data_IF_982614203351
#
_entry.id   IF_982614203351
#
_cell.length_a   1.000
_cell.length_b   1.000
_cell.length_c   1.000
_cell.angle_alpha   90.00
_cell.angle_beta   90.00
_cell.angle_gamma   90.00
#
_symmetry.space_group_name_H-M   'P 1'
#
loop_
_entity.id
_entity.type
_entity.pdbx_description
1 polymer ?
#
# COMPACT_ATOMS: atom_id res chain seq x y z
N UNK A 1 -62.44 30.16 -57.26
CA UNK A 1 -60.94 30.23 -56.83
C UNK A 1 -61.29 29.44 -55.09
N UNK A 2 -60.61 28.03 -55.32
CA UNK A 2 -61.02 27.06 -54.23
C UNK A 2 -59.75 27.30 -53.35
N UNK A 3 -60.14 27.41 -52.12
CA UNK A 3 -59.25 27.72 -50.78
C UNK A 3 -59.41 26.33 -50.12
N UNK A 4 -57.92 26.15 -50.56
CA UNK A 4 -57.54 24.70 -49.64
C UNK A 4 -57.45 24.60 -48.25
N UNK A 5 -57.37 23.89 -46.99
CA UNK A 5 -57.40 24.81 -46.01
C UNK A 5 -55.78 24.20 -45.71
N UNK A 6 -55.63 25.09 -44.29
CA UNK A 6 -54.24 24.31 -44.07
C UNK A 6 -53.10 23.14 -43.17
N UNK A 7 -52.72 23.00 -43.96
CA UNK A 7 -51.75 21.44 -43.19
C UNK A 7 -51.86 21.63 -41.50
N UNK A 8 -52.05 20.44 -41.05
CA UNK A 8 -51.75 20.13 -39.30
C UNK A 8 -51.03 20.29 -38.65
N UNK A 9 -50.37 21.02 -37.91
CA UNK A 9 -49.27 21.44 -37.26
C UNK A 9 -48.63 20.05 -36.56
N UNK A 10 -47.28 20.20 -36.20
CA UNK A 10 -46.55 19.10 -35.50
C UNK A 10 -47.11 18.36 -34.20
N UNK A 11 -47.31 17.29 -33.69
CA UNK A 11 -47.61 16.92 -32.62
C UNK A 11 -46.88 17.74 -31.43
N UNK A 12 -47.10 17.53 -30.19
CA UNK A 12 -47.05 17.94 -28.98
C UNK A 12 -45.92 17.20 -28.34
N UNK A 13 -45.07 17.97 -28.12
CA UNK A 13 -43.79 17.35 -27.39
C UNK A 13 -44.02 16.28 -26.21
N UNK A 14 -43.74 14.95 -26.18
CA UNK A 14 -44.40 14.47 -25.03
C UNK A 14 -43.27 14.53 -23.75
N UNK A 15 -43.71 14.20 -22.49
CA UNK A 15 -43.27 14.77 -21.18
C UNK A 15 -41.95 14.02 -21.46
N UNK A 16 -41.02 14.63 -21.23
CA UNK A 16 -39.37 14.75 -21.29
C UNK A 16 -39.15 13.77 -19.90
N UNK A 17 -38.78 12.40 -20.65
CA UNK A 17 -38.69 10.91 -19.38
C UNK A 17 -37.28 11.96 -18.13
N UNK A 18 -37.57 11.19 -17.52
CA UNK A 18 -36.02 11.22 -16.33
C UNK A 18 -35.19 11.11 -17.28
N UNK A 19 -33.35 12.32 -17.38
CA UNK A 19 -32.28 12.05 -17.91
C UNK A 19 -31.85 10.37 -17.89
N UNK A 20 -31.36 10.02 -18.61
CA UNK A 20 -30.62 8.14 -18.78
C UNK A 20 -29.85 8.77 -17.44
N UNK A 21 -29.65 7.45 -16.84
CA UNK A 21 -28.36 7.46 -15.40
C UNK A 21 -27.73 7.28 -16.32
N UNK A 22 -26.83 8.60 -15.96
CA UNK A 22 -25.47 8.74 -16.37
C UNK A 22 -24.32 7.64 -16.21
N UNK A 23 -23.70 7.56 -17.56
CA UNK A 23 -22.43 6.87 -17.69
C UNK A 23 -21.48 7.05 -16.58
N UNK A 24 -21.00 6.23 -15.67
CA UNK A 24 -20.02 6.47 -14.72
C UNK A 24 -18.89 6.48 -15.51
N UNK A 25 -18.11 7.40 -16.30
CA UNK A 25 -17.04 7.48 -17.09
C UNK A 25 -17.30 8.78 -17.76
N UNK A 26 -17.88 9.64 -17.72
CA UNK A 26 -17.04 10.68 -18.11
C UNK A 26 -16.81 12.33 -17.60
N UNK A 27 -16.64 12.01 -16.42
CA UNK A 27 -15.61 13.10 -15.91
C UNK A 27 -14.21 13.06 -16.31
N UNK A 28 -13.80 14.04 -17.93
CA UNK A 28 -13.27 14.17 -18.36
C UNK A 28 -11.62 14.61 -17.35
N UNK A 29 -10.91 13.88 -16.94
CA UNK A 29 -9.68 13.79 -16.58
C UNK A 29 -8.76 13.14 -17.67
N UNK A 30 -8.24 13.80 -18.61
CA UNK A 30 -7.39 13.53 -19.66
C UNK A 30 -5.87 12.58 -19.05
N UNK A 31 -5.83 13.09 -17.62
CA UNK A 31 -4.44 11.85 -17.70
C UNK A 31 -5.68 10.39 -17.05
N UNK A 32 -7.02 10.18 -17.10
CA UNK A 32 -7.60 8.70 -16.58
C UNK A 32 -8.28 8.17 -17.70
N UNK A 33 -7.65 8.36 -18.69
CA UNK A 33 -8.86 7.44 -19.98
C UNK A 33 -9.60 6.18 -19.50
N UNK A 34 -10.78 6.19 -19.37
CA UNK A 34 -11.25 4.80 -19.28
C UNK A 34 -11.23 3.89 -19.74
N UNK A 35 -10.39 2.50 -19.33
CA UNK A 35 -10.35 1.48 -19.82
C UNK A 35 -9.74 0.54 -19.20
N UNK A 36 -10.94 -0.62 -19.54
CA UNK A 36 -10.38 -2.00 -19.78
C UNK A 36 -9.83 -3.04 -18.71
N UNK A 37 -10.92 -3.21 -17.97
CA UNK A 37 -11.19 -4.13 -16.88
C UNK A 37 -11.00 -5.19 -17.61
N UNK A 38 -10.36 -6.90 -16.94
CA UNK A 38 -10.70 -8.12 -17.72
C UNK A 38 -11.65 -8.81 -17.24
N UNK A 39 -12.10 -8.48 -16.12
CA UNK A 39 -12.84 -9.07 -14.82
C UNK A 39 -14.43 -8.84 -15.06
N UNK A 40 -14.77 -8.16 -15.80
CA UNK A 40 -16.31 -7.73 -15.75
C UNK A 40 -16.65 -6.81 -14.86
N UNK A 41 -15.70 -5.84 -13.78
CA UNK A 41 -16.18 -5.26 -13.27
C UNK A 41 -16.17 -4.01 -14.05
N UNK A 42 -17.58 -3.21 -12.94
CA UNK A 42 -18.30 -2.06 -13.87
C UNK A 42 -16.79 -0.82 -13.65
N UNK A 43 -17.19 -0.16 -14.66
CA UNK A 43 -16.35 0.85 -14.88
C UNK A 43 -15.73 1.89 -13.78
N UNK A 44 -16.86 1.96 -13.00
CA UNK A 44 -17.11 2.69 -11.85
C UNK A 44 -16.30 1.77 -10.44
N UNK A 45 -16.08 0.47 -10.28
CA UNK A 45 -15.35 0.00 -9.79
C UNK A 45 -13.82 -0.45 -9.94
N UNK A 46 -13.61 -0.04 -11.29
CA UNK A 46 -11.88 0.10 -11.80
C UNK A 46 -11.00 0.94 -11.13
N UNK A 47 -10.14 0.94 -10.29
CA UNK A 47 -8.72 1.84 -10.06
C UNK A 47 -8.73 2.94 -11.21
N UNK A 48 -8.64 4.11 -11.73
CA UNK A 48 -8.58 4.74 -12.68
C UNK A 48 -7.41 4.85 -13.19
N UNK A 49 -6.38 4.08 -12.29
CA UNK A 49 -4.92 4.63 -13.01
C UNK A 49 -3.85 3.44 -13.61
N UNK A 50 -3.95 3.88 -15.28
CA UNK A 50 -3.42 2.83 -16.28
C UNK A 50 -2.06 3.29 -15.91
N UNK A 51 -1.44 2.78 -14.34
CA UNK A 51 0.15 2.18 -14.35
C UNK A 51 0.68 1.30 -15.16
N UNK A 52 1.57 1.64 -16.05
CA UNK A 52 2.46 0.30 -15.94
C UNK A 52 3.50 -0.30 -15.32
N UNK A 53 3.62 -1.87 -15.18
CA UNK A 53 4.74 -2.55 -14.37
C UNK A 53 5.95 -1.71 -14.01
N UNK A 54 6.37 -0.92 -15.45
CA UNK A 54 7.01 -0.51 -15.38
C UNK A 54 7.53 0.83 -14.58
N UNK A 55 6.37 2.06 -14.22
CA UNK A 55 5.89 2.74 -13.18
C UNK A 55 6.20 2.32 -12.09
N UNK A 56 5.69 0.86 -11.62
CA UNK A 56 5.76 0.13 -10.80
C UNK A 56 6.95 -0.60 -10.31
N UNK A 57 7.91 -1.16 -11.06
CA UNK A 57 9.47 -1.22 -10.87
C UNK A 57 10.44 -0.04 -11.02
N UNK A 58 10.26 0.96 -11.07
CA UNK A 58 10.86 2.26 -11.04
C UNK A 58 10.59 3.16 -9.50
N UNK A 59 9.63 2.53 -9.45
CA UNK A 59 8.90 3.59 -7.80
C UNK A 59 9.83 2.22 -6.89
N UNK A 60 9.47 1.10 -6.79
CA UNK A 60 10.71 0.27 -5.94
C UNK A 60 11.54 0.21 -5.97
N UNK A 61 12.44 0.71 -7.31
CA UNK A 61 13.97 0.90 -7.35
C UNK A 61 14.36 2.11 -6.58
N UNK A 62 13.18 3.23 -6.99
CA UNK A 62 13.30 4.65 -6.26
C UNK A 62 13.41 4.28 -4.55
N UNK A 63 12.92 3.39 -4.06
CA UNK A 63 12.53 3.55 -2.55
C UNK A 63 13.34 2.58 -2.28
N UNK A 64 14.08 1.49 -2.98
CA UNK A 64 15.19 0.88 -2.68
C UNK A 64 16.52 2.23 -2.67
N UNK A 65 16.61 2.95 -3.58
CA UNK A 65 17.70 3.98 -3.46
C UNK A 65 17.69 5.13 -2.77
N UNK A 66 16.44 5.59 -2.74
CA UNK A 66 16.44 6.59 -1.35
C UNK A 66 16.87 6.20 -0.12
N UNK A 67 16.70 4.54 0.92
CA UNK A 67 17.44 4.52 1.82
C UNK A 67 19.05 4.65 1.30
N UNK A 68 19.73 4.31 0.67
CA UNK A 68 21.03 4.33 0.51
C UNK A 68 21.35 6.01 -0.01
N UNK A 69 20.60 6.66 -0.47
CA UNK A 69 21.29 8.33 -0.81
C UNK A 69 21.33 8.92 0.38
N UNK A 70 20.47 8.60 1.77
CA UNK A 70 20.34 9.08 2.77
C UNK A 70 21.66 8.82 3.52
N UNK A 71 21.19 7.42 4.44
CA UNK A 71 22.14 6.69 4.86
C UNK A 71 23.62 6.56 4.51
N UNK A 72 24.14 6.30 3.40
CA UNK A 72 24.97 6.10 2.69
C UNK A 72 26.04 7.34 2.70
N UNK A 73 25.88 8.35 2.19
CA UNK A 73 26.88 9.99 2.64
C UNK A 73 26.44 10.13 4.15
N UNK A 74 25.55 9.90 5.22
CA UNK A 74 26.13 10.31 6.20
C UNK A 74 26.53 9.29 6.66
N UNK A 75 26.83 7.84 6.41
CA UNK A 75 27.95 7.18 6.84
C UNK A 75 29.30 7.16 6.87
N UNK A 76 29.74 7.09 5.32
CA UNK A 76 30.34 7.83 4.58
C UNK A 76 31.28 9.16 5.17
N UNK A 77 30.33 10.06 5.19
CA UNK A 77 30.85 11.27 6.16
C UNK A 77 31.19 11.38 7.08
N UNK A 78 30.85 10.27 8.05
CA UNK A 78 31.37 10.17 9.61
C UNK A 78 30.23 10.93 10.63
N UNK A 79 29.25 11.47 10.09
CA UNK A 79 27.99 11.81 10.91
C UNK A 79 27.20 10.89 11.32
N UNK A 80 27.59 9.54 11.37
CA UNK A 80 26.44 8.27 11.95
C UNK A 80 27.56 7.25 12.33
N UNK A 81 27.53 6.56 13.51
CA UNK A 81 27.99 5.24 13.50
C UNK A 81 26.85 3.99 13.79
N UNK A 82 27.65 3.23 13.32
CA UNK A 82 26.56 1.72 13.52
C UNK A 82 25.95 2.14 14.95
N UNK A 83 26.37 2.08 16.16
CA UNK A 83 25.76 2.15 17.25
C UNK A 83 24.89 3.32 18.02
N UNK A 84 24.77 4.17 17.24
CA UNK A 84 24.20 5.48 17.23
C UNK A 84 22.82 5.70 16.71
N UNK A 85 22.01 4.30 17.37
CA UNK A 85 19.76 3.80 16.98
C UNK A 85 19.50 5.28 17.04
N UNK A 86 19.76 6.41 17.74
CA UNK A 86 18.56 6.89 17.66
C UNK A 86 18.88 8.09 16.12
N UNK A 87 20.24 8.64 15.62
CA UNK A 87 20.44 8.83 14.32
C UNK A 87 20.03 7.54 13.26
N UNK A 88 20.55 6.27 13.00
CA UNK A 88 20.21 5.77 12.35
C UNK A 88 18.05 5.48 12.35
N UNK A 89 17.41 6.19 13.35
CA UNK A 89 16.16 5.69 12.91
C UNK A 89 15.56 7.15 12.51
N UNK A 90 16.75 8.52 12.98
CA UNK A 90 16.03 9.46 12.11
C UNK A 90 16.92 9.90 10.82
N UNK A 91 17.31 8.69 10.04
CA UNK A 91 18.49 8.30 8.70
C UNK A 91 16.44 7.65 8.20
N UNK A 92 16.33 6.62 8.65
CA UNK A 92 15.25 5.71 8.05
C UNK A 92 14.45 6.58 8.09
N UNK A 93 14.04 7.61 9.18
CA UNK A 93 12.59 8.29 8.75
C UNK A 93 12.95 9.48 7.63
N UNK A 94 13.84 9.95 7.56
CA UNK A 94 14.67 10.56 6.23
C UNK A 94 14.27 10.08 5.05
N UNK A 95 14.86 8.75 5.26
CA UNK A 95 14.77 8.14 4.42
C UNK A 95 13.47 7.52 3.44
N UNK A 96 13.12 7.32 4.41
CA UNK A 96 11.27 7.55 3.47
C UNK A 96 10.52 8.16 3.64
N UNK A 97 10.79 9.39 4.75
CA UNK A 97 10.15 10.66 3.42
C UNK A 97 10.63 10.92 2.16
N UNK A 98 11.85 10.54 1.79
CA UNK A 98 12.64 11.06 0.44
C UNK A 98 11.74 10.20 -0.77
N UNK A 99 11.77 9.03 0.14
CA UNK A 99 11.23 7.97 -0.76
C UNK A 99 10.02 8.35 -1.22
N UNK A 100 9.05 8.38 -0.32
CA UNK A 100 7.40 9.10 -0.38
C UNK A 100 7.15 10.22 -1.48
N UNK A 101 8.25 11.26 -1.02
CA UNK A 101 8.34 12.69 -1.86
C UNK A 101 8.37 12.49 -3.29
N UNK A 102 9.59 11.64 -3.57
CA UNK A 102 10.08 11.33 -4.96
C UNK A 102 8.64 10.37 -5.13
N UNK A 103 8.34 9.69 -4.86
CA UNK A 103 7.11 8.91 -5.79
C UNK A 103 6.13 9.59 -5.82
N UNK A 104 5.49 10.86 -5.28
CA UNK A 104 5.07 11.71 -5.27
C UNK A 104 4.90 12.79 -6.47
N UNK A 105 6.58 12.85 -6.40
CA UNK A 105 6.89 14.02 -7.63
C UNK A 105 6.91 13.37 -9.01
N UNK A 106 7.39 11.95 -8.66
CA UNK A 106 7.39 11.31 -10.15
C UNK A 106 5.88 10.97 -10.50
N UNK A 107 4.93 10.81 -9.82
CA UNK A 107 3.55 10.62 -9.98
C UNK A 107 3.07 12.16 -10.57
N UNK A 108 3.47 13.14 -10.01
CA UNK A 108 3.37 14.58 -10.19
C UNK A 108 3.55 14.75 -11.30
N UNK A 109 5.41 14.64 -12.30
CA UNK A 109 5.86 15.23 -13.48
C UNK A 109 5.10 14.24 -14.52
N UNK A 110 4.31 12.98 -14.22
CA UNK A 110 3.38 12.66 -15.12
C UNK A 110 2.09 12.78 -15.29
N UNK A 111 1.45 13.74 -14.61
CA UNK A 111 -0.09 14.07 -14.36
C UNK A 111 -0.95 13.07 -13.56
N UNK A 112 -0.52 12.31 -13.06
CA UNK A 112 -0.90 10.90 -12.02
C UNK A 112 -0.94 10.79 -10.47
N UNK A 113 -0.80 11.73 -10.07
CA UNK A 113 -0.68 12.46 -8.76
C UNK A 113 -2.47 12.96 -8.63
N UNK A 114 -3.67 12.16 -8.13
CA UNK A 114 -4.65 12.76 -7.77
C UNK A 114 -5.55 12.12 -6.69
N UNK A 115 -6.57 12.94 -5.90
CA UNK A 115 -6.84 11.79 -4.96
C UNK A 115 -7.25 10.19 -5.44
N UNK A 116 -7.73 9.92 -6.77
CA UNK A 116 -8.09 8.93 -6.99
C UNK A 116 -7.28 7.78 -6.85
N UNK A 117 -5.97 8.41 -6.22
CA UNK A 117 -4.97 6.94 -6.26
C UNK A 117 -5.39 6.90 -4.33
N UNK A 118 -6.46 7.47 -4.28
CA UNK A 118 -6.96 6.94 -2.78
C UNK A 118 -7.65 5.19 -3.00
N UNK A 119 -8.45 5.73 -4.61
CA UNK A 119 -8.99 4.49 -4.96
C UNK A 119 -10.51 4.86 -5.48
N UNK A 120 -11.71 4.20 -6.14
CA UNK A 120 -12.71 4.54 -6.10
C UNK A 120 -13.45 4.93 -5.43
N UNK A 121 -13.22 4.36 -4.35
CA UNK A 121 -14.28 4.50 -3.02
C UNK A 121 -13.94 5.52 -1.49
N UNK A 122 -14.28 6.55 -1.45
CA UNK A 122 -13.91 7.35 -0.28
C UNK A 122 -13.34 6.89 0.92
N UNK A 123 -12.14 7.90 1.28
CA UNK A 123 -11.82 6.99 3.60
C UNK A 123 -13.17 7.29 4.08
N UNK A 124 -13.39 5.96 4.69
CA UNK A 124 -14.53 6.47 5.65
C UNK A 124 -13.77 5.97 7.05
N UNK A 125 -14.43 5.88 8.00
CA UNK A 125 -13.60 5.26 9.61
C UNK A 125 -14.11 3.86 9.51
N UNK A 126 -15.21 3.92 9.02
CA UNK A 126 -15.66 1.63 9.09
C UNK A 126 -14.28 1.00 8.06
N UNK A 127 -14.20 1.69 6.77
CA UNK A 127 -13.33 1.45 6.32
C UNK A 127 -11.68 1.45 6.67
N UNK A 128 -11.40 2.28 7.83
CA UNK A 128 -10.20 1.93 8.49
C UNK A 128 -10.32 1.29 9.55
N UNK A 129 -10.96 0.67 10.21
CA UNK A 129 -11.87 -0.63 11.14
C UNK A 129 -11.89 -1.64 10.44
N UNK A 130 -12.04 -2.08 9.06
CA UNK A 130 -11.95 -2.76 8.51
C UNK A 130 -10.27 -3.24 8.71
N UNK A 131 -9.72 -1.83 7.72
CA UNK A 131 -8.11 -1.94 8.24
C UNK A 131 -7.53 -3.01 9.24
N UNK A 132 -8.17 -2.21 10.44
CA UNK A 132 -7.22 -2.85 12.00
C UNK A 132 -7.52 -3.95 11.35
N UNK A 133 -8.73 -4.79 11.80
CA UNK A 133 -9.05 -6.06 11.79
C UNK A 133 -8.83 -7.00 10.80
N UNK A 134 -8.22 -6.91 9.67
CA UNK A 134 -7.66 -7.51 8.63
C UNK A 134 -6.37 -7.07 9.33
N UNK A 135 -5.57 -6.36 9.79
CA UNK A 135 -3.96 -6.37 9.96
C UNK A 135 -4.05 -7.27 11.35
N UNK A 136 -4.56 -7.13 12.36
CA UNK A 136 -4.69 -8.08 13.27
C UNK A 136 -5.07 -9.57 13.12
N UNK A 137 -5.64 -9.85 12.20
CA UNK A 137 -6.08 -11.19 12.08
C UNK A 137 -5.55 -11.40 10.77
N UNK A 138 -4.49 -10.75 10.34
CA UNK A 138 -3.64 -11.02 9.54
C UNK A 138 -2.00 -11.65 10.29
N UNK A 139 -2.12 -10.69 10.87
CA UNK A 139 -0.76 -10.75 12.21
C UNK A 139 -1.34 -12.38 13.09
N UNK A 140 -1.99 -12.47 13.28
CA UNK A 140 -2.31 -14.20 14.26
C UNK A 140 -2.12 -14.90 13.04
N UNK A 141 -2.98 -14.58 11.71
CA UNK A 141 -2.89 -15.51 10.96
C UNK A 141 -1.50 -16.45 10.39
N UNK A 142 -0.81 -15.13 9.81
CA UNK A 142 0.62 -15.61 9.60
C UNK A 142 1.53 -16.04 10.55
N UNK A 143 1.43 -15.74 12.03
CA UNK A 143 2.64 -15.86 13.24
C UNK A 143 1.77 -17.60 13.32
N UNK A 144 0.39 -17.60 13.17
CA UNK A 144 0.03 -19.31 13.70
C UNK A 144 0.51 -20.06 12.75
N UNK A 145 0.51 -19.95 11.29
CA UNK A 145 1.02 -20.62 10.28
C UNK A 145 2.10 -20.65 10.76
N UNK A 146 3.08 -19.88 10.72
CA UNK A 146 4.71 -19.59 11.30
C UNK A 146 5.12 -20.63 12.19
N UNK A 147 4.41 -20.51 13.46
CA UNK A 147 4.63 -21.47 14.52
C UNK A 147 4.15 -23.06 14.42
N UNK A 148 2.94 -23.18 13.53
CA UNK A 148 2.93 -24.83 13.32
C UNK A 148 3.98 -25.32 11.77
N UNK A 149 4.62 -24.13 10.89
CA UNK A 149 5.93 -24.58 9.76
C UNK A 149 6.85 -24.79 11.15
N UNK A 150 7.47 -23.95 12.34
CA UNK A 150 8.56 -24.49 13.15
C UNK A 150 8.24 -25.64 14.12
N UNK A 151 7.05 -26.44 13.89
CA UNK A 151 6.91 -27.47 14.80
C UNK A 151 7.38 -28.60 14.03
N UNK A 152 7.31 -28.16 12.40
CA UNK A 152 7.91 -29.63 11.68
C UNK A 152 9.09 -29.58 11.43
N UNK A 153 9.36 -27.84 11.09
CA UNK A 153 11.31 -28.12 10.48
C UNK A 153 11.97 -27.92 12.15
N UNK A 154 11.54 -27.58 12.94
CA UNK A 154 12.46 -27.26 14.07
C UNK A 154 12.32 -25.56 14.07
N UNK A 155 13.48 -25.11 15.41
CA UNK A 155 13.27 -23.79 15.97
C UNK A 155 14.12 -23.36 14.53
N UNK A 156 14.04 -22.21 14.21
CA UNK A 156 15.03 -21.24 13.25
C UNK A 156 15.66 -20.09 13.89
N UNK A 157 16.63 -19.20 13.62
CA UNK A 157 17.08 -17.70 14.34
C UNK A 157 16.07 -16.80 13.96
N UNK A 158 15.70 -15.95 14.75
CA UNK A 158 14.38 -15.04 14.26
C UNK A 158 15.00 -13.89 13.09
N UNK A 159 14.29 -13.52 12.70
CA UNK A 159 14.23 -12.01 11.75
C UNK A 159 15.45 -10.76 12.67
N UNK A 160 16.35 -10.14 12.05
CA UNK A 160 17.33 -9.42 12.65
C UNK A 160 16.77 -8.74 13.55
N UNK A 161 17.17 -8.66 14.72
CA UNK A 161 17.22 -8.11 16.01
C UNK A 161 17.73 -6.51 16.20
N UNK A 162 17.79 -5.77 15.11
CA UNK A 162 18.78 -4.49 15.25
C UNK A 162 16.85 -3.56 15.42
N UNK A 163 15.93 -3.96 14.56
CA UNK A 163 14.24 -3.61 15.09
C UNK A 163 14.04 -3.83 16.86
N UNK A 164 14.57 -4.72 17.27
CA UNK A 164 13.98 -5.00 18.96
C UNK A 164 15.34 -3.90 19.73
N UNK A 165 16.08 -4.11 18.98
CA UNK A 165 17.70 -3.07 19.93
C UNK A 165 17.01 -1.60 19.63
N UNK A 166 16.73 -1.41 18.50
CA UNK A 166 15.53 0.32 18.52
C UNK A 166 14.66 0.19 19.29
N UNK A 167 13.80 -0.04 19.33
CA UNK A 167 12.35 0.01 19.87
C UNK A 167 12.62 0.00 21.75
N UNK A 168 13.64 -0.95 22.13
CA UNK A 168 13.80 -1.06 23.42
C UNK A 168 15.40 -0.43 23.52
N UNK A 169 15.99 0.49 23.23
CA UNK A 169 16.56 1.51 23.50
C UNK A 169 15.69 2.51 24.62
N UNK A 170 14.88 2.77 24.36
CA UNK A 170 14.39 3.89 24.96
C UNK A 170 14.11 5.22 24.78
N UNK A 171 12.87 5.95 24.76
CA UNK A 171 13.12 7.68 25.08
C UNK A 171 12.83 7.97 23.71
N UNK A 172 13.47 8.89 22.78
CA UNK A 172 13.21 9.38 21.25
C UNK A 172 13.11 8.52 20.55
N UNK A 173 14.06 7.05 20.44
CA UNK A 173 14.53 6.58 19.67
C UNK A 173 13.56 5.17 19.75
N UNK A 174 12.86 5.14 20.69
CA UNK A 174 11.58 3.96 20.36
C UNK A 174 10.57 4.72 19.43
N UNK A 175 10.34 6.32 20.42
CA UNK A 175 9.30 6.89 19.63
C UNK A 175 9.65 7.00 18.15
N UNK A 176 10.74 7.41 17.53
CA UNK A 176 11.16 7.33 16.21
C UNK A 176 10.85 6.27 15.68
N UNK A 177 10.97 4.89 15.89
CA UNK A 177 11.05 3.71 15.52
C UNK A 177 9.98 3.15 15.62
N UNK A 178 9.31 3.39 16.35
CA UNK A 178 7.67 3.19 16.12
C UNK A 178 6.88 4.00 15.16
N UNK A 179 7.42 5.61 15.03
CA UNK A 179 7.20 5.86 13.73
C UNK A 179 6.94 5.86 12.73
N UNK A 180 8.50 5.03 11.83
CA UNK A 180 9.04 4.86 10.68
C UNK A 180 8.42 3.37 10.58
N UNK A 181 8.13 2.35 11.89
CA UNK A 181 7.52 1.24 11.70
C UNK A 181 6.21 1.02 11.14
N UNK A 182 5.25 2.02 12.30
CA UNK A 182 4.02 2.01 12.41
C UNK A 182 3.08 2.87 10.91
N UNK A 183 3.60 3.79 11.05
CA UNK A 183 3.50 5.07 9.95
C UNK A 183 3.92 5.07 8.85
N UNK A 184 5.37 5.54 8.98
CA UNK A 184 5.74 6.05 7.27
C UNK A 184 5.74 4.72 6.35
N UNK A 185 6.69 3.80 7.00
CA UNK A 185 7.04 2.56 6.12
C UNK A 185 5.38 2.19 5.52
N UNK A 186 4.33 1.75 6.32
CA UNK A 186 3.20 1.18 5.75
C UNK A 186 2.44 2.28 4.57
N UNK A 187 2.85 3.82 5.07
CA UNK A 187 1.78 4.81 3.78
C UNK A 187 3.33 4.79 2.32
N UNK A 188 4.68 4.74 3.00
CA UNK A 188 5.13 4.97 1.53
C UNK A 188 5.36 3.32 0.96
N UNK A 189 5.46 2.33 1.54
CA UNK A 189 4.83 0.70 0.83
C UNK A 189 3.53 0.82 -0.03
N UNK A 190 2.25 1.15 0.98
CA UNK A 190 1.11 1.10 0.26
C UNK A 190 1.11 1.20 -0.87
N UNK A 191 1.50 2.88 -0.82
CA UNK A 191 1.43 3.87 -2.02
C UNK A 191 2.40 3.36 -3.11
N UNK A 192 3.80 2.49 -2.81
CA UNK A 192 4.48 2.19 -4.29
C UNK A 192 3.62 0.83 -4.63
N UNK A 193 3.97 -0.25 -3.85
CA UNK A 193 3.14 -1.44 -3.74
C UNK A 193 1.54 -1.85 -4.20
N UNK A 194 0.47 -0.62 -3.60
CA UNK A 194 -0.42 -1.53 -3.87
C UNK A 194 -1.28 0.04 -4.47
N UNK A 195 -0.70 1.27 -4.16
CA UNK A 195 -1.02 1.85 -4.70
C UNK A 195 -0.91 2.05 -6.75
N UNK A 196 -0.03 1.62 -6.77
CA UNK A 196 0.82 1.47 -7.99
C UNK A 196 1.22 0.30 -8.60
N UNK A 197 2.35 -0.60 -8.16
CA UNK A 197 2.63 -1.83 -8.57
C UNK A 197 1.61 -2.81 -8.83
N UNK A 198 0.48 -3.29 -7.93
CA UNK A 198 -0.47 -4.32 -8.29
C UNK A 198 -1.45 -3.84 -8.62
N UNK A 199 -1.91 -2.43 -8.81
CA UNK A 199 -2.53 -1.73 -9.89
C UNK A 199 -2.33 -2.66 -11.00
N UNK A 200 -0.60 -1.93 -11.81
CA UNK A 200 -0.46 -2.32 -13.30
C UNK A 200 -0.45 -3.82 -13.14
N UNK A 201 0.07 -4.84 -12.24
CA UNK A 201 0.49 -6.11 -12.34
C UNK A 201 -0.93 -6.87 -12.37
N UNK A 202 -2.39 -6.28 -11.52
CA UNK A 202 -3.57 -7.01 -11.62
C UNK A 202 -4.40 -6.55 -13.03
N UNK A 203 -4.01 -5.48 -13.71
CA UNK A 203 -4.42 -5.17 -15.12
C UNK A 203 -4.11 -6.13 -16.35
N UNK A 204 -2.55 -6.24 -15.96
CA UNK A 204 -1.72 -6.88 -17.00
C UNK A 204 -2.41 -8.83 -16.58
N UNK A 205 -2.19 -9.16 -15.32
CA UNK A 205 -2.43 -10.85 -15.00
C UNK A 205 -3.78 -11.13 -14.07
N UNK A 206 -4.31 -10.04 -14.06
CA UNK A 206 -6.13 -10.39 -13.00
C UNK A 206 -5.02 -10.37 -11.14
N UNK A 207 -6.32 -10.75 -11.14
CA UNK A 207 -6.09 -10.45 -9.01
C UNK A 207 -5.48 -10.77 -8.87
N UNK A 208 -5.19 -12.41 -8.70
CA UNK A 208 -4.27 -13.57 -8.15
C UNK A 208 -3.16 -13.71 -8.66
N UNK A 209 -2.37 -13.53 -9.61
CA UNK A 209 -1.23 -13.41 -10.09
C UNK A 209 -0.64 -12.22 -9.63
N UNK A 210 -2.03 -11.05 -9.96
CA UNK A 210 -0.92 -9.68 -9.84
C UNK A 210 -0.79 -9.33 -8.23
N UNK A 211 -1.53 -10.24 -7.81
CA UNK A 211 -1.24 -10.04 -5.96
C UNK A 211 -0.13 -10.74 -5.27
N UNK A 212 -0.08 -12.00 -5.81
CA UNK A 212 0.95 -12.70 -5.69
C UNK A 212 2.56 -12.40 -5.96
N UNK A 213 2.29 -11.57 -7.60
CA UNK A 213 3.97 -11.12 -8.05
C UNK A 213 3.86 -9.92 -7.24
N UNK A 214 3.11 -8.95 -6.66
CA UNK A 214 3.66 -7.97 -6.20
C UNK A 214 3.92 -8.61 -4.63
N UNK A 215 2.89 -9.28 -4.03
CA UNK A 215 3.75 -9.70 -2.83
C UNK A 215 5.00 -10.78 -2.76
N UNK A 216 5.61 -11.30 -3.86
CA UNK A 216 6.83 -11.55 -3.93
C UNK A 216 7.62 -10.09 -4.48
N UNK A 217 7.62 -9.31 -4.96
CA UNK A 217 8.42 -8.45 -4.86
C UNK A 217 8.61 -7.93 -3.60
N UNK A 218 7.30 -7.58 -2.59
CA UNK A 218 7.09 -7.22 -1.43
C UNK A 218 8.28 -8.07 -0.46
N UNK A 219 7.80 -9.31 -0.64
CA UNK A 219 8.83 -9.86 0.14
C UNK A 219 9.98 -9.86 -0.24
N UNK A 220 10.58 -9.82 -1.27
CA UNK A 220 11.78 -9.69 -2.13
C UNK A 220 12.79 -8.29 -1.47
N UNK A 221 12.55 -7.15 -1.32
CA UNK A 221 12.74 -6.06 -0.95
C UNK A 221 13.12 -5.83 0.34
N UNK A 222 12.49 -6.96 1.64
CA UNK A 222 13.24 -7.06 2.89
C UNK A 222 14.20 -7.89 3.07
N UNK A 223 15.26 -7.51 2.49
CA UNK A 223 16.67 -8.34 2.59
C UNK A 223 16.69 -8.66 3.93
N UNK A 224 17.33 -8.17 4.97
CA UNK A 224 17.19 -8.25 6.10
C UNK A 224 16.38 -9.45 6.62
N UNK A 225 15.18 -9.88 6.24
CA UNK A 225 14.63 -11.12 6.65
C UNK A 225 15.28 -12.28 5.56
N UNK A 226 16.19 -12.97 6.37
CA UNK A 226 16.79 -14.11 5.60
C UNK A 226 16.50 -15.56 5.67
N UNK A 227 15.40 -15.49 6.81
CA UNK A 227 15.31 -16.89 7.71
C UNK A 227 13.45 -17.31 5.64
N UNK A 228 13.44 -18.26 5.22
CA UNK A 228 12.22 -17.99 4.34
C UNK A 228 10.84 -18.69 4.70
N UNK A 229 10.58 -19.07 5.85
CA UNK A 229 9.59 -18.98 6.81
C UNK A 229 8.87 -17.43 6.92
N UNK A 230 9.78 -16.69 7.44
CA UNK A 230 9.12 -15.00 7.59
C UNK A 230 9.39 -14.59 6.54
N UNK A 231 9.95 -14.70 5.65
CA UNK A 231 9.75 -14.26 4.27
C UNK A 231 8.15 -14.80 3.75
N UNK A 232 8.57 -15.84 3.56
CA UNK A 232 6.91 -16.39 3.46
C UNK A 232 5.74 -16.03 4.05
N UNK A 233 5.91 -15.39 5.30
CA UNK A 233 5.02 -14.47 5.83
C UNK A 233 5.19 -13.13 5.24
N UNK A 234 5.76 -12.78 5.10
CA UNK A 234 5.95 -11.18 4.50
C UNK A 234 5.12 -10.93 3.02
N UNK A 235 5.39 -12.34 1.88
CA UNK A 235 4.29 -12.94 0.68
C UNK A 235 2.87 -12.60 1.16
N UNK A 236 2.64 -13.50 2.26
CA UNK A 236 1.41 -13.43 2.69
C UNK A 236 0.66 -12.42 3.23
N UNK A 237 1.25 -11.18 3.82
CA UNK A 237 1.42 -10.36 3.92
C UNK A 237 0.85 -9.31 3.09
N UNK A 238 1.68 -9.42 1.87
CA UNK A 238 1.37 -9.16 0.65
C UNK A 238 0.54 -9.11 -0.42
N UNK A 239 0.04 -10.14 -0.14
CA UNK A 239 -1.18 -10.91 -1.13
C UNK A 239 -2.33 -10.53 -0.44
N UNK A 240 -2.35 -10.26 1.04
CA UNK A 240 -3.75 -10.22 2.06
C UNK A 240 -4.06 -8.67 1.61
N UNK A 241 -2.83 -7.68 1.98
CA UNK A 241 -2.83 -6.48 1.44
C UNK A 241 -3.51 -5.93 0.21
N UNK A 242 -3.01 -6.88 -0.65
CA UNK A 242 -3.43 -6.86 -2.14
C UNK A 242 -5.09 -6.76 -2.08
N UNK A 243 -5.58 -7.78 -1.62
CA UNK A 243 -6.73 -8.28 -1.79
C UNK A 243 -7.48 -7.52 -0.50
N UNK A 244 -7.26 -6.73 0.41
CA UNK A 244 -7.83 -5.60 0.77
C UNK A 244 -8.42 -4.40 0.02
N UNK A 245 -6.94 -4.07 -0.65
CA UNK A 245 -7.12 -3.22 -1.13
C UNK A 245 -8.05 -3.56 -2.92
N UNK A 246 -8.29 -4.58 -3.14
CA UNK A 246 -9.03 -5.15 -4.42
C UNK A 246 -10.70 -5.33 -3.62
N UNK A 247 -10.83 -5.52 -2.41
CA UNK A 247 -12.05 -6.14 -1.70
C UNK A 247 -12.56 -4.90 -1.69
N UNK A 248 -12.03 -3.25 -1.05
CA UNK A 248 -12.42 -2.53 -0.79
C UNK A 248 -12.52 -1.44 -1.38
N UNK A 249 -11.53 -1.21 -2.40
CA UNK A 249 -11.48 -0.53 -3.34
C UNK A 249 -11.26 1.08 -2.92
N UNK A 250 -10.01 1.07 -1.43
CA UNK A 250 -9.70 2.15 -1.00
C UNK A 250 -8.00 1.75 -0.38
N UNK A 251 -7.39 2.45 -0.69
CA UNK A 251 -5.80 2.46 -0.21
C UNK A 251 -5.60 2.60 1.68
N UNK A 252 -6.37 3.53 2.16
CA UNK A 252 -6.50 3.67 3.46
C UNK A 252 -6.71 2.27 4.31
N UNK A 253 -7.32 1.30 3.58
CA UNK A 253 -7.80 -0.39 4.20
C UNK A 253 -6.26 -0.50 4.48
N UNK A 254 -5.65 -1.07 3.10
CA UNK A 254 -4.43 -1.81 3.08
C UNK A 254 -3.41 -0.78 3.77
N UNK A 255 -2.85 0.44 3.51
CA UNK A 255 -2.15 1.06 5.01
C UNK A 255 -2.76 1.02 6.61
N UNK A 256 -3.73 0.83 6.93
CA UNK A 256 -4.17 1.01 8.11
C UNK A 256 -4.16 -0.36 8.77
N UNK A 257 -4.62 -1.84 7.48
CA UNK A 257 -4.07 -3.16 8.05
C UNK A 257 -2.69 -3.33 8.36
N UNK A 258 -1.64 -2.52 7.50
CA UNK A 258 -0.32 -2.93 7.51
C UNK A 258 0.40 -2.13 8.75
N UNK A 259 -0.36 -1.20 8.77
CA UNK A 259 0.01 -0.39 10.28
C UNK A 259 -0.91 -1.10 11.54
N UNK A 260 -1.84 -1.68 11.30
CA UNK A 260 -2.27 -2.61 12.63
C UNK A 260 -1.17 -3.68 12.95
N UNK A 261 -0.84 -4.35 11.57
CA UNK A 261 -0.05 -5.31 11.72
C UNK A 261 1.65 -5.00 12.50
N UNK A 262 1.87 -3.61 11.87
CA UNK A 262 3.67 -3.44 12.41
C UNK A 262 3.25 -3.26 14.36
N UNK A 263 2.01 -2.40 14.51
CA UNK A 263 1.54 -1.77 15.62
C UNK A 263 1.66 -3.34 16.07
N UNK A 264 0.69 -4.33 16.40
CA UNK A 264 0.91 -5.56 17.01
C UNK A 264 2.02 -6.04 17.14
N UNK A 265 2.94 -6.46 15.82
CA UNK A 265 4.27 -6.80 16.21
C UNK A 265 5.26 -6.12 17.40
N UNK A 266 5.00 -4.46 17.03
CA UNK A 266 6.12 -3.81 17.79
C UNK A 266 5.89 -4.20 18.99
N UNK A 267 4.17 -3.79 19.49
CA UNK A 267 3.60 -4.04 20.94
C UNK A 267 4.00 -5.22 21.35
N UNK A 268 3.95 -6.47 20.75
CA UNK A 268 4.54 -7.44 21.18
C UNK A 268 6.13 -7.15 21.61
N UNK A 269 6.62 -6.73 20.81
CA UNK A 269 8.09 -6.90 20.97
C UNK A 269 8.52 -6.03 22.33
N UNK A 270 7.81 -4.69 22.62
CA UNK A 270 8.36 -3.93 23.51
C UNK A 270 7.90 -4.60 24.99
N UNK A 271 6.67 -5.47 25.41
CA UNK A 271 5.98 -6.14 25.90
C UNK A 271 6.91 -7.03 26.59
N UNK A 272 7.52 -7.91 25.57
CA UNK A 272 8.63 -8.91 25.55
C UNK A 272 9.88 -8.56 26.27
N UNK A 273 10.74 -7.44 25.71
CA UNK A 273 11.45 -6.74 26.20
C UNK A 273 11.60 -6.63 27.71
N UNK A 274 10.43 -5.79 28.02
CA UNK A 274 9.96 -5.37 29.40
C UNK A 274 10.15 -6.33 30.49
N UNK A 275 9.68 -7.52 29.98
CA UNK A 275 9.26 -8.78 30.48
C UNK A 275 10.79 -9.49 30.72
N UNK A 276 11.46 -9.17 30.06
CA UNK A 276 13.07 -10.36 30.04
C UNK A 276 13.85 -9.04 31.16
N UNK A 277 13.45 -8.15 31.28
CA UNK A 277 14.72 -6.97 31.60
C UNK A 277 14.07 -7.13 33.24
N UNK A 278 13.44 -7.70 33.68
CA UNK A 278 12.70 -7.70 35.00
C UNK A 278 12.73 -9.29 35.67
N UNK A 279 13.30 -9.89 35.01
CA UNK A 279 13.57 -11.42 35.36
C UNK A 279 14.87 -11.81 35.31
#
# INVERSE_FOLDING_TARGET
MSHLPPPPGPPPAGPSGPPPAGSPGADGDPAWPGGGYRDGARAADAFPVPFSAVDGALLVVWMILAQFLVILPAAVLGFVSQDDTATMMLLALVSQAVGLAGALAYLQARDRLSWRLLGPRPPTWTRAAYGIVVGIAGFLGVNAVIALVLQLIGPVDPPEQQLLTDLTAGGATTVLAVVVAVVMAPVVEEVIFRGVLFQALKRRLGLWPGALVSGLVFAAVHVEVQQPVYSAGLLALGVALAWSLHRFGNLVVPIVAHAAFNAVSVGLTLLGGQFLDTV
#
